data_IF_902517914347
#
_entry.id   IF_902517914347
#
_cell.length_a   1.000
_cell.length_b   1.000
_cell.length_c   1.000
_cell.angle_alpha   90.00
_cell.angle_beta   90.00
_cell.angle_gamma   90.00
#
_symmetry.space_group_name_H-M   'P 1'
#
loop_
_entity.id
_entity.type
_entity.pdbx_description
1 polymer ?
#
# COMPACT_ATOMS: atom_id res chain seq x y z
N UNK A 1 45.43 -15.85 -11.71
CA UNK A 1 44.71 -14.56 -11.70
C UNK A 1 44.26 -13.86 -12.77
N UNK A 2 42.92 -14.24 -13.13
CA UNK A 2 42.59 -13.91 -14.38
C UNK A 2 42.20 -12.22 -14.23
N UNK A 3 43.46 -11.67 -15.12
CA UNK A 3 43.45 -10.34 -15.45
C UNK A 3 42.75 -9.74 -15.60
N UNK A 4 41.03 -10.02 -15.92
CA UNK A 4 39.80 -9.33 -15.95
C UNK A 4 40.01 -7.77 -16.42
N UNK A 5 40.35 -7.38 -17.33
CA UNK A 5 40.51 -5.58 -17.55
C UNK A 5 39.26 -4.68 -16.99
N UNK A 6 39.76 -4.20 -16.00
CA UNK A 6 38.82 -3.32 -15.61
C UNK A 6 37.57 -2.71 -16.66
N UNK A 7 36.48 -2.95 -16.12
CA UNK A 7 35.37 -2.35 -17.50
C UNK A 7 35.40 -0.88 -18.17
N UNK A 8 35.78 -0.68 -18.86
CA UNK A 8 35.78 0.49 -19.35
C UNK A 8 35.17 1.67 -19.66
N UNK A 9 34.83 3.05 -19.13
CA UNK A 9 34.18 3.94 -18.85
C UNK A 9 32.97 3.72 -19.30
N UNK A 10 33.44 4.24 -20.96
CA UNK A 10 32.16 3.96 -21.71
C UNK A 10 31.37 2.64 -21.61
N UNK A 11 32.05 1.98 -21.94
CA UNK A 11 31.36 0.59 -21.10
C UNK A 11 30.01 0.08 -20.55
N UNK A 12 31.23 0.75 -19.11
CA UNK A 12 30.09 0.67 -18.01
C UNK A 12 28.80 1.50 -17.59
N UNK A 13 29.14 2.78 -18.15
CA UNK A 13 27.99 4.12 -19.00
C UNK A 13 26.87 3.40 -20.01
N UNK A 14 27.05 2.45 -20.75
CA UNK A 14 26.30 1.84 -21.82
C UNK A 14 25.53 0.92 -20.81
N UNK A 15 26.07 0.01 -19.94
CA UNK A 15 25.89 -1.17 -19.28
C UNK A 15 24.54 -0.33 -18.25
N UNK A 16 25.40 0.34 -17.80
CA UNK A 16 23.99 1.09 -16.59
C UNK A 16 22.99 1.53 -17.60
N UNK A 17 22.67 2.21 -18.48
CA UNK A 17 21.60 2.83 -19.23
C UNK A 17 20.88 1.90 -19.84
N UNK A 18 21.20 0.61 -20.03
CA UNK A 18 20.26 -0.35 -20.11
C UNK A 18 20.26 -1.30 -19.61
N UNK A 19 20.77 -1.19 -18.48
CA UNK A 19 20.25 -2.15 -17.26
C UNK A 19 18.64 -2.11 -16.66
N UNK A 20 18.39 -3.40 -16.10
CA UNK A 20 17.04 -3.09 -15.11
C UNK A 20 17.29 -2.61 -14.10
N UNK A 21 16.71 -1.30 -13.36
CA UNK A 21 16.28 -0.43 -12.63
C UNK A 21 16.44 -1.14 -11.12
N UNK A 22 15.96 -2.21 -11.07
CA UNK A 22 16.51 -3.17 -9.68
C UNK A 22 18.06 -3.60 -9.19
N UNK A 23 18.15 -4.31 -10.59
CA UNK A 23 19.60 -4.48 -11.09
C UNK A 23 21.11 -2.93 -10.43
N UNK A 24 20.42 -2.11 -11.31
CA UNK A 24 21.09 -1.08 -10.82
C UNK A 24 21.55 -0.60 -9.78
N UNK A 25 20.42 -0.83 -8.86
CA UNK A 25 20.48 -0.35 -7.62
C UNK A 25 20.80 -1.15 -6.79
N UNK A 26 20.84 -2.47 -6.71
CA UNK A 26 21.58 -3.50 -6.40
C UNK A 26 23.11 -3.45 -6.46
N UNK A 27 23.14 -3.22 -7.49
CA UNK A 27 25.27 -2.25 -8.31
C UNK A 27 25.13 -1.31 -7.13
N UNK A 28 24.71 -0.19 -7.28
CA UNK A 28 24.97 0.90 -6.30
C UNK A 28 25.10 1.00 -4.88
N UNK A 29 24.07 -0.25 -3.98
CA UNK A 29 24.73 -0.53 -3.17
C UNK A 29 25.93 -1.66 -2.71
N UNK A 30 26.26 -2.24 -3.71
CA UNK A 30 27.23 -3.06 -3.69
C UNK A 30 28.37 -2.40 -3.74
N UNK A 31 28.57 -1.15 -5.01
CA UNK A 31 29.84 -1.28 -5.06
C UNK A 31 29.86 0.44 -5.21
N UNK A 32 30.23 1.38 -3.98
CA UNK A 32 30.77 2.52 -4.07
C UNK A 32 31.14 3.46 -5.15
N UNK A 33 32.32 2.53 -5.84
CA UNK A 33 33.14 2.89 -6.92
C UNK A 33 32.23 3.70 -8.08
N UNK A 34 30.99 3.28 -8.15
CA UNK A 34 29.96 3.61 -9.52
C UNK A 34 29.03 4.08 -8.96
N UNK A 35 28.65 4.83 -7.83
CA UNK A 35 27.31 5.29 -7.47
C UNK A 35 27.39 6.67 -7.79
N UNK A 36 28.81 7.44 -8.24
CA UNK A 36 28.55 8.92 -8.93
C UNK A 36 28.19 8.88 -10.46
N UNK A 37 28.00 7.80 -11.26
CA UNK A 37 28.30 6.58 -12.79
C UNK A 37 26.73 6.97 -12.85
N UNK A 38 26.17 5.97 -11.59
CA UNK A 38 25.14 5.00 -11.96
C UNK A 38 24.03 6.25 -11.76
N UNK A 39 23.79 7.08 -11.15
CA UNK A 39 22.90 8.01 -10.29
C UNK A 39 22.82 9.41 -11.59
N UNK A 40 23.95 9.13 -12.27
CA UNK A 40 24.12 10.41 -13.34
C UNK A 40 22.24 9.80 -14.38
N UNK A 41 22.37 8.58 -14.56
CA UNK A 41 20.59 8.36 -15.42
C UNK A 41 19.96 8.04 -14.73
N UNK A 42 18.51 8.40 -15.46
CA UNK A 42 17.06 8.49 -14.90
C UNK A 42 17.00 6.95 -14.35
N UNK A 43 15.93 6.76 -13.26
CA UNK A 43 15.47 5.55 -12.80
C UNK A 43 13.72 5.06 -13.62
N UNK A 44 14.35 4.77 -14.75
CA UNK A 44 12.57 4.32 -15.25
C UNK A 44 12.10 3.20 -14.48
N UNK A 45 10.93 2.97 -13.76
CA UNK A 45 10.26 1.60 -12.79
C UNK A 45 9.08 1.49 -13.36
N UNK A 46 8.73 0.07 -13.75
CA UNK A 46 7.60 -0.60 -13.82
C UNK A 46 7.06 -0.38 -12.69
N UNK A 47 7.36 -0.87 -11.61
CA UNK A 47 6.61 -1.17 -10.25
C UNK A 47 7.44 -1.20 -9.22
N UNK A 48 7.02 -0.16 -8.52
CA UNK A 48 7.45 0.71 -7.42
C UNK A 48 6.45 0.59 -5.83
N UNK A 49 6.96 -0.31 -4.86
CA UNK A 49 5.82 -0.39 -3.65
C UNK A 49 7.03 -0.05 -2.62
N UNK A 50 6.71 1.14 -2.03
CA UNK A 50 7.45 1.43 -0.26
C UNK A 50 6.55 1.05 0.58
N UNK A 51 6.59 0.56 1.42
CA UNK A 51 6.41 -0.27 2.71
C UNK A 51 7.45 0.16 3.85
N UNK A 52 7.07 0.09 5.18
CA UNK A 52 7.64 0.09 6.61
C UNK A 52 8.82 -0.72 6.91
N UNK A 53 8.90 -2.17 6.03
CA UNK A 53 9.67 -3.23 5.89
C UNK A 53 9.98 -3.64 4.97
N UNK A 54 9.64 -3.07 3.53
CA UNK A 54 10.41 -3.25 2.51
C UNK A 54 10.48 -2.14 1.35
N UNK A 55 11.44 -2.18 0.48
CA UNK A 55 10.87 -1.05 -0.93
C UNK A 55 10.96 -2.44 -2.40
N UNK A 56 10.42 -2.53 -2.93
CA UNK A 56 10.61 -3.21 -4.18
C UNK A 56 9.99 -2.78 -5.46
N UNK A 57 11.41 -2.93 -6.01
CA UNK A 57 11.47 -2.06 -7.75
C UNK A 57 11.74 -3.12 -8.57
N UNK A 58 10.82 -3.27 -9.50
CA UNK A 58 10.30 -4.33 -10.37
C UNK A 58 10.07 -5.68 -9.52
N UNK A 59 11.26 -6.03 -9.75
CA UNK A 59 11.48 -7.90 -9.12
C UNK A 59 11.93 -7.80 -8.10
N UNK A 60 13.33 -6.66 -7.52
CA UNK A 60 14.23 -6.23 -6.53
C UNK A 60 13.55 -6.45 -5.41
N UNK A 61 13.46 -6.84 -4.17
CA UNK A 61 12.74 -6.63 -2.99
C UNK A 61 14.55 -6.11 -1.69
N UNK A 62 14.28 -4.96 -1.54
CA UNK A 62 14.62 -4.80 -0.25
C UNK A 62 14.18 -4.86 1.33
N UNK A 63 14.25 -5.62 1.97
CA UNK A 63 13.76 -6.47 2.40
C UNK A 63 14.55 -5.37 4.37
N UNK A 64 13.83 -4.96 4.87
CA UNK A 64 14.40 -5.03 6.57
C UNK A 64 13.64 -5.59 7.09
N UNK A 65 13.89 -6.54 8.45
CA UNK A 65 13.44 -7.24 9.56
C UNK A 65 14.18 -6.80 10.65
N UNK A 66 13.72 -7.03 12.04
CA UNK A 66 13.91 -7.05 13.54
C UNK A 66 14.09 -8.46 13.59
N UNK A 67 15.06 -9.29 13.45
CA UNK A 67 15.66 -10.44 14.08
C UNK A 67 15.70 -10.69 15.67
N UNK A 68 15.87 -11.61 16.20
CA UNK A 68 16.20 -11.84 17.50
C UNK A 68 18.00 -12.87 17.36
N UNK A 69 18.93 -12.58 18.39
CA UNK A 69 19.92 -13.89 17.81
C UNK A 69 19.19 -15.20 18.57
N UNK A 70 18.77 -15.02 19.65
CA UNK A 70 17.68 -16.70 19.74
C UNK A 70 16.57 -16.45 19.28
N UNK A 71 16.07 -15.67 18.67
CA UNK A 71 14.87 -16.38 18.16
C UNK A 71 14.28 -15.40 16.74
N UNK A 72 14.30 -16.53 15.56
CA UNK A 72 14.47 -15.77 14.11
C UNK A 72 12.65 -16.68 13.63
N UNK A 73 11.62 -16.62 14.62
CA UNK A 73 10.21 -16.57 14.26
C UNK A 73 10.05 -16.00 13.03
N UNK A 74 9.51 -17.46 11.83
CA UNK A 74 9.41 -16.90 10.41
C UNK A 74 10.37 -16.07 9.80
N UNK A 75 11.64 -15.72 10.18
CA UNK A 75 12.57 -15.21 9.20
C UNK A 75 12.27 -13.76 10.09
N UNK A 76 11.83 -13.22 11.14
CA UNK A 76 11.73 -11.99 11.53
C UNK A 76 10.96 -11.06 11.78
N UNK A 77 10.74 -9.95 12.10
CA UNK A 77 9.49 -9.05 13.01
C UNK A 77 9.36 -7.52 11.73
N UNK A 78 8.63 -7.34 11.68
CA UNK A 78 8.58 -6.14 10.76
C UNK A 78 8.32 -4.98 11.52
N UNK A 79 7.90 -4.87 12.89
CA UNK A 79 8.34 -3.55 13.58
C UNK A 79 8.97 -3.59 14.71
N UNK A 80 9.36 -2.76 15.33
CA UNK A 80 9.89 -2.22 16.77
C UNK A 80 9.17 -2.83 17.57
N UNK A 81 10.14 -3.38 18.65
CA UNK A 81 9.62 -4.08 20.18
C UNK A 81 10.28 -2.59 21.18
N UNK A 82 9.31 -2.32 21.72
CA UNK A 82 9.27 -1.87 23.23
C UNK A 82 10.35 -3.01 24.07
N UNK A 83 10.27 -1.81 25.43
CA UNK A 83 11.07 -2.76 26.63
C UNK A 83 10.92 -3.99 26.80
N UNK A 84 9.59 -3.88 26.74
CA UNK A 84 8.77 -5.52 26.86
C UNK A 84 8.18 -6.58 25.59
N UNK A 85 8.81 -6.17 24.78
CA UNK A 85 8.40 -7.06 23.39
C UNK A 85 7.33 -6.77 22.81
N UNK A 86 6.62 -5.91 23.45
CA UNK A 86 5.36 -5.26 22.45
C UNK A 86 5.49 -4.28 21.49
N UNK A 87 4.83 -4.33 19.84
CA UNK A 87 4.69 -3.13 19.21
C UNK A 87 5.49 -1.82 20.06
N UNK A 88 6.35 -1.26 19.55
CA UNK A 88 6.89 -0.09 19.57
C UNK A 88 6.00 1.42 19.79
N UNK A 89 5.02 1.16 20.56
CA UNK A 89 4.30 2.74 20.61
C UNK A 89 4.89 4.01 21.10
N UNK A 90 6.22 4.01 21.50
CA UNK A 90 6.45 4.90 21.84
C UNK A 90 6.18 6.48 20.91
N UNK A 91 6.86 7.40 21.74
CA UNK A 91 6.83 8.66 20.93
C UNK A 91 7.90 8.61 19.79
N UNK A 92 7.55 9.40 18.42
CA UNK A 92 8.17 9.53 17.19
C UNK A 92 8.58 11.23 17.46
N UNK A 93 9.97 11.08 17.66
CA UNK A 93 10.86 12.18 17.37
C UNK A 93 10.88 12.75 15.79
N UNK A 94 10.07 13.82 15.67
CA UNK A 94 9.77 14.54 15.00
C UNK A 94 11.10 15.23 14.09
N UNK A 95 10.92 15.28 12.71
CA UNK A 95 12.06 15.72 11.84
C UNK A 95 10.90 16.98 10.76
N UNK A 96 11.85 18.01 10.48
CA UNK A 96 10.70 18.86 9.74
C UNK A 96 11.23 18.50 8.12
N UNK A 97 12.43 17.64 8.35
CA UNK A 97 12.68 16.87 6.43
C UNK A 97 12.23 15.61 6.02
N UNK A 98 11.40 15.35 6.79
CA UNK A 98 10.44 14.63 6.18
C UNK A 98 9.01 14.30 6.92
N UNK A 99 8.34 13.36 6.07
CA UNK A 99 6.90 13.14 6.12
C UNK A 99 7.18 11.88 6.60
N UNK A 100 5.46 11.83 7.77
CA UNK A 100 5.42 10.06 8.81
C UNK A 100 4.16 9.58 8.44
N UNK A 101 3.51 8.50 7.80
CA UNK A 101 2.80 7.69 8.14
C UNK A 101 2.51 6.95 9.35
N UNK A 102 1.83 7.00 10.33
CA UNK A 102 1.79 6.48 11.36
C UNK A 102 0.27 5.67 11.60
N UNK A 103 0.02 4.46 11.46
CA UNK A 103 -0.92 3.91 11.24
C UNK A 103 -0.79 2.50 12.91
N UNK A 104 0.09 2.90 13.94
CA UNK A 104 -0.15 1.92 14.91
C UNK A 104 -0.98 1.97 16.05
N UNK A 105 -2.03 3.01 15.65
CA UNK A 105 -3.28 3.12 16.65
C UNK A 105 -4.54 2.03 15.84
N UNK A 106 -4.02 1.86 14.23
CA UNK A 106 -4.90 0.77 13.87
C UNK A 106 -5.37 -0.29 14.20
N UNK A 107 -5.51 -1.17 13.26
CA UNK A 107 -6.29 -3.09 13.62
C UNK A 107 -5.00 -3.31 14.18
N UNK A 108 -3.80 -3.11 13.53
CA UNK A 108 -2.49 -4.16 13.61
C UNK A 108 -1.99 -3.96 15.33
N UNK A 109 -2.93 -3.39 16.19
CA UNK A 109 -2.53 -3.63 17.42
C UNK A 109 -3.14 -4.92 17.97
N UNK A 110 -3.60 -5.61 17.52
CA UNK A 110 -3.63 -7.17 18.36
C UNK A 110 -2.63 -8.16 17.68
N UNK A 111 -1.59 -8.24 16.94
CA UNK A 111 -0.81 -8.68 16.13
C UNK A 111 0.68 -8.79 17.01
N UNK A 112 0.77 -8.33 18.39
CA UNK A 112 1.86 -8.41 19.66
C UNK A 112 2.34 -9.77 20.02
N UNK A 113 2.70 -9.94 20.75
CA UNK A 113 3.22 -10.62 21.94
C UNK A 113 2.05 -11.33 22.57
N UNK A 114 1.54 -13.10 22.69
CA UNK A 114 0.68 -13.50 23.19
C UNK A 114 0.70 -13.08 24.73
N UNK A 115 -0.49 -13.02 25.40
CA UNK A 115 -0.98 -12.06 26.77
C UNK A 115 0.38 -12.80 27.87
N UNK A 116 0.25 -14.34 27.64
CA UNK A 116 0.30 -14.77 28.72
C UNK A 116 2.31 -14.93 28.41
N UNK A 117 3.13 -14.81 27.03
CA UNK A 117 4.24 -14.74 26.91
C UNK A 117 4.50 -12.80 27.61
N UNK A 118 3.74 -11.95 27.96
CA UNK A 118 4.14 -10.86 27.88
C UNK A 118 4.51 -10.58 30.00
N UNK A 119 3.89 -11.20 30.35
CA UNK A 119 4.61 -11.64 31.89
C UNK A 119 5.74 -12.01 31.99
N UNK A 120 6.00 -13.42 31.18
CA UNK A 120 7.46 -13.93 30.82
C UNK A 120 8.41 -12.43 30.18
N UNK A 121 8.09 -11.74 29.42
CA UNK A 121 8.85 -10.55 29.23
C UNK A 121 8.75 -9.78 29.90
N UNK A 122 7.92 -9.51 30.70
CA UNK A 122 8.09 -8.44 31.99
C UNK A 122 9.53 -8.91 32.72
N UNK A 123 8.78 -10.09 33.48
CA UNK A 123 9.42 -10.93 34.41
C UNK A 123 11.54 -10.46 33.38
N UNK A 124 11.56 -10.87 32.68
CA UNK A 124 12.97 -11.11 32.19
C UNK A 124 13.11 -9.19 31.67
N UNK A 125 12.96 -8.69 31.72
CA UNK A 125 12.83 -7.26 31.80
C UNK A 125 13.78 -6.71 33.29
N UNK A 126 13.29 -7.13 34.19
CA UNK A 126 12.94 -6.66 35.06
C UNK A 126 14.66 -7.67 35.57
N UNK A 127 14.52 -8.88 35.99
CA UNK A 127 15.69 -9.69 36.07
C UNK A 127 16.83 -9.81 35.14
N UNK A 128 16.66 -8.97 34.52
CA UNK A 128 17.79 -8.51 33.03
C UNK A 128 18.57 -6.92 33.92
N UNK A 129 17.73 -6.21 33.76
CA UNK A 129 18.08 -4.94 34.95
C UNK A 129 18.73 -5.36 36.04
N UNK A 130 17.80 -6.55 36.94
CA UNK A 130 18.58 -7.11 38.42
C UNK A 130 20.03 -7.86 38.24
N UNK A 131 20.42 -8.46 36.83
CA UNK A 131 21.78 -8.86 36.53
C UNK A 131 22.76 -8.26 37.14
N UNK A 132 22.73 -6.86 36.58
CA UNK A 132 23.56 -5.70 36.90
C UNK A 132 23.93 -6.27 38.72
N UNK A 133 23.65 -6.84 39.06
CA UNK A 133 23.65 -6.65 41.04
C UNK A 133 23.80 -7.71 41.43
N UNK A 134 23.97 -8.79 40.92
CA UNK A 134 25.17 -10.13 41.28
C UNK A 134 23.60 -11.44 41.15
N UNK A 135 23.65 -12.21 40.58
CA UNK A 135 22.91 -13.28 40.53
C UNK A 135 23.90 -14.10 39.51
N UNK A 136 23.78 -15.52 40.08
CA UNK A 136 24.95 -16.47 40.35
C UNK A 136 24.67 -17.41 38.96
N UNK A 137 25.80 -17.37 38.12
CA UNK A 137 25.81 -18.53 36.99
C UNK A 137 24.95 -19.87 37.51
N UNK A 138 24.42 -20.24 38.92
CA UNK A 138 23.99 -21.77 38.99
C UNK A 138 22.61 -21.76 38.84
N UNK A 139 21.51 -20.28 39.00
CA UNK A 139 20.43 -20.72 38.36
C UNK A 139 20.33 -20.55 36.68
N UNK A 140 21.06 -20.47 36.13
CA UNK A 140 20.97 -20.02 34.71
C UNK A 140 21.39 -21.62 33.89
N UNK A 141 22.58 -22.51 34.99
CA UNK A 141 22.64 -23.77 34.11
C UNK A 141 20.98 -24.64 34.39
N UNK A 142 20.30 -24.34 35.92
CA UNK A 142 18.95 -25.45 35.82
C UNK A 142 17.91 -24.48 34.97
N UNK A 143 17.80 -23.79 34.92
CA UNK A 143 16.55 -22.61 34.07
C UNK A 143 16.91 -22.76 32.54
N UNK A 144 18.36 -23.45 31.73
CA UNK A 144 18.44 -23.34 30.65
C UNK A 144 17.26 -23.12 29.69
N UNK A 145 15.96 -23.58 29.47
CA UNK A 145 15.03 -24.03 28.44
C UNK A 145 14.31 -22.45 28.89
N UNK A 146 14.10 -22.10 30.36
CA UNK A 146 12.93 -20.94 30.13
C UNK A 146 14.24 -19.53 29.64
N UNK A 147 15.41 -19.65 30.37
CA UNK A 147 16.06 -18.54 29.94
C UNK A 147 16.73 -18.56 28.63
N UNK A 148 16.76 -20.12 27.66
CA UNK A 148 16.78 -19.36 26.40
C UNK A 148 15.47 -18.83 25.68
N UNK A 149 13.58 -19.50 25.70
CA UNK A 149 12.89 -18.58 25.92
C UNK A 149 12.21 -17.13 26.11
N UNK A 150 13.16 -17.00 27.54
CA UNK A 150 13.34 -15.97 28.07
C UNK A 150 14.12 -14.83 26.63
N UNK A 151 15.27 -15.17 26.56
CA UNK A 151 16.30 -15.24 25.88
C UNK A 151 15.72 -14.13 24.07
N UNK A 152 14.56 -14.98 23.79
CA UNK A 152 13.89 -14.15 22.75
C UNK A 152 13.30 -13.18 22.94
N UNK A 153 12.83 -12.26 23.84
CA UNK A 153 12.06 -11.03 24.28
C UNK A 153 12.98 -9.68 24.54
N UNK A 154 14.18 -10.17 24.80
CA UNK A 154 15.22 -9.23 25.31
C UNK A 154 15.79 -8.26 23.90
N UNK A 155 15.11 -7.04 24.20
CA UNK A 155 15.58 -6.42 23.04
C UNK A 155 17.15 -6.07 22.60
N UNK A 156 17.99 -6.35 23.26
CA UNK A 156 19.59 -5.93 23.16
C UNK A 156 20.03 -7.35 22.62
N UNK A 157 19.24 -8.27 22.39
CA UNK A 157 19.50 -9.49 21.50
C UNK A 157 18.89 -9.51 20.14
N UNK A 158 17.98 -7.92 19.68
CA UNK A 158 18.09 -7.80 18.43
C UNK A 158 19.10 -7.20 17.41
N UNK A 159 18.76 -7.69 16.35
CA UNK A 159 19.28 -6.93 15.09
C UNK A 159 18.36 -5.95 14.05
N UNK A 160 18.82 -5.13 13.14
CA UNK A 160 18.43 -4.74 12.06
C UNK A 160 19.05 -5.96 10.79
N UNK A 161 18.32 -6.71 10.03
CA UNK A 161 18.79 -7.65 9.19
C UNK A 161 18.12 -6.79 7.29
N UNK A 162 18.88 -6.42 6.75
CA UNK A 162 18.38 -5.82 5.35
C UNK A 162 18.88 -6.92 4.63
N UNK A 163 18.16 -7.59 3.40
CA UNK A 163 18.27 -8.31 2.90
C UNK A 163 17.82 -8.12 0.85
N UNK A 164 18.78 -8.60 0.78
CA UNK A 164 18.68 -7.84 -0.69
C UNK A 164 19.16 -8.98 -2.13
N UNK A 165 18.32 -9.88 -2.80
CA UNK A 165 18.38 -10.95 -2.96
C UNK A 165 18.57 -12.05 -2.10
N UNK A 166 20.19 -12.70 -2.47
CA UNK A 166 20.83 -13.90 -1.71
C UNK A 166 21.28 -12.86 -0.56
N UNK A 167 21.95 -11.64 -0.67
CA UNK A 167 22.57 -11.06 0.22
C UNK A 167 22.17 -10.56 1.52
N UNK A 168 22.73 -10.60 2.89
CA UNK A 168 22.07 -9.97 3.85
C UNK A 168 22.83 -9.56 4.23
N UNK A 169 23.07 -8.17 4.91
CA UNK A 169 23.36 -7.18 5.94
C UNK A 169 22.76 -7.20 7.09
N UNK A 170 23.73 -7.40 7.80
CA UNK A 170 22.95 -7.48 9.46
C UNK A 170 23.48 -5.62 10.09
N UNK A 171 22.73 -5.01 10.92
CA UNK A 171 23.24 -3.48 11.82
C UNK A 171 22.41 -3.82 13.27
N UNK A 172 23.23 -3.59 14.32
CA UNK A 172 23.20 -3.70 15.90
C UNK A 172 21.44 -3.05 15.39
N UNK A 173 21.09 -3.61 16.82
CA UNK A 173 19.65 -2.84 17.45
C UNK A 173 19.75 -1.95 18.20
N UNK A 174 20.49 -0.55 17.41
CA UNK A 174 20.62 0.51 18.39
C UNK A 174 19.71 1.74 18.35
N UNK A 175 19.20 1.56 16.43
CA UNK A 175 17.80 2.49 15.71
C UNK A 175 17.26 1.80 15.62
N UNK A 176 15.93 1.97 15.43
CA UNK A 176 14.38 1.72 15.01
C UNK A 176 14.48 1.70 13.34
N UNK A 177 13.19 0.44 12.93
CA UNK A 177 13.32 -0.20 11.76
C UNK A 177 12.78 1.12 10.76
N UNK A 178 12.15 2.11 11.54
CA UNK A 178 11.81 3.14 10.29
C UNK A 178 12.77 4.01 10.19
N UNK A 179 13.92 3.99 10.97
CA UNK A 179 14.93 5.11 10.58
C UNK A 179 15.92 4.63 9.56
N UNK A 180 15.97 2.98 9.96
CA UNK A 180 16.97 2.70 9.06
C UNK A 180 16.44 2.36 7.75
N UNK A 181 14.44 2.33 7.21
CA UNK A 181 14.13 2.42 6.05
C UNK A 181 14.01 4.09 5.64
N UNK A 182 13.91 4.75 6.27
CA UNK A 182 14.17 6.22 6.03
C UNK A 182 15.96 6.42 5.13
N UNK A 183 16.74 5.98 5.58
CA UNK A 183 17.91 6.48 5.41
C UNK A 183 18.34 5.35 4.26
N UNK A 184 17.23 4.08 3.77
CA UNK A 184 17.51 3.30 3.00
C UNK A 184 17.00 3.86 1.88
N UNK A 185 15.83 4.40 2.18
CA UNK A 185 15.22 5.24 0.90
C UNK A 185 15.60 6.74 0.70
N UNK A 186 16.63 7.12 1.32
CA UNK A 186 17.71 8.34 1.19
C UNK A 186 18.05 7.97 -0.34
N UNK A 187 19.15 6.60 0.73
CA UNK A 187 20.42 5.95 -0.18
C UNK A 187 19.63 5.69 -1.53
N UNK A 188 18.72 5.13 -1.66
CA UNK A 188 18.40 4.48 -3.03
C UNK A 188 17.67 5.58 -3.91
N UNK A 189 17.02 6.77 -3.64
CA UNK A 189 15.97 7.11 -4.15
C UNK A 189 16.69 8.80 -4.26
N UNK A 190 17.74 9.33 -3.09
CA UNK A 190 18.07 10.73 -2.93
C UNK A 190 18.51 11.12 -4.37
N UNK A 191 18.38 12.17 -4.74
CA UNK A 191 19.48 12.97 -5.52
C UNK A 191 19.25 12.95 -6.91
N UNK A 192 17.84 11.45 -7.09
CA UNK A 192 17.90 10.98 -8.63
C UNK A 192 16.74 11.23 -9.08
N UNK A 193 16.18 11.29 -10.34
CA UNK A 193 15.56 11.71 -11.07
C UNK A 193 14.86 9.94 -10.81
N UNK A 194 13.21 9.72 -10.64
CA UNK A 194 12.98 8.36 -10.72
C UNK A 194 11.38 8.60 -11.27
N UNK A 195 10.99 7.86 -12.20
CA UNK A 195 9.40 7.92 -13.08
C UNK A 195 9.44 6.23 -12.41
N UNK A 196 8.25 6.17 -12.18
CA UNK A 196 7.22 5.14 -11.39
C UNK A 196 5.76 4.83 -12.26
N UNK A 197 5.66 3.88 -13.25
CA UNK A 197 4.67 3.59 -13.63
C UNK A 197 3.41 3.22 -12.74
N UNK A 198 3.83 2.08 -12.17
CA UNK A 198 3.07 1.57 -10.95
C UNK A 198 3.82 1.98 -9.76
N UNK A 199 3.30 3.16 -8.71
CA UNK A 199 3.95 3.67 -7.41
C UNK A 199 2.39 2.69 -6.06
N UNK A 200 2.99 1.81 -5.48
CA UNK A 200 2.37 1.88 -4.05
C UNK A 200 2.91 1.92 -2.82
N UNK A 201 2.26 2.30 -2.08
CA UNK A 201 3.00 2.82 -0.93
C UNK A 201 1.89 2.88 0.23
N UNK A 202 2.30 2.11 1.60
CA UNK A 202 1.54 1.64 2.33
C UNK A 202 1.65 1.07 3.90
N UNK A 203 2.15 1.77 4.87
CA UNK A 203 2.37 1.28 5.67
C UNK A 203 1.42 0.37 6.79
N UNK A 204 2.16 -0.74 7.63
CA UNK A 204 1.87 -1.44 8.82
C UNK A 204 1.95 -1.03 10.31
N UNK A 205 2.76 0.14 10.29
CA UNK A 205 3.45 0.74 11.39
C UNK A 205 3.43 2.17 11.36
N UNK A 206 4.61 2.37 10.99
CA UNK A 206 5.18 3.73 11.06
C UNK A 206 6.57 3.58 9.81
N UNK A 207 6.23 5.10 9.07
CA UNK A 207 7.08 5.11 7.59
C UNK A 207 7.14 6.36 7.50
N UNK A 208 8.65 6.45 7.58
CA UNK A 208 9.44 8.07 7.45
C UNK A 208 9.77 7.68 6.01
N UNK A 209 9.19 8.77 5.41
CA UNK A 209 9.70 9.68 3.77
C UNK A 209 10.65 10.67 4.20
N UNK A 210 11.77 11.00 3.64
CA UNK A 210 12.35 12.14 3.07
C UNK A 210 11.85 13.29 2.30
N UNK A 211 11.36 14.30 2.90
CA UNK A 211 10.96 15.09 1.89
C UNK A 211 11.48 15.39 0.56
N UNK A 212 12.39 15.17 0.69
CA UNK A 212 13.86 15.77 -0.55
C UNK A 212 13.33 14.65 -1.72
N UNK A 213 13.00 13.50 -1.39
CA UNK A 213 12.52 12.68 -2.41
C UNK A 213 11.04 13.19 -3.47
N UNK A 214 10.91 12.94 -4.75
CA UNK A 214 10.13 12.78 -5.80
C UNK A 214 10.01 12.36 -6.86
N UNK A 215 9.13 11.55 -7.15
CA UNK A 215 8.67 10.32 -8.22
C UNK A 215 8.06 11.29 -8.73
N UNK A 216 8.04 10.75 -10.38
CA UNK A 216 7.26 11.14 -11.48
C UNK A 216 6.04 9.87 -11.40
N UNK A 217 5.03 9.92 -11.15
CA UNK A 217 4.20 8.45 -10.88
C UNK A 217 2.62 8.79 -11.96
N UNK A 218 2.56 7.26 -12.28
CA UNK A 218 1.23 7.69 -13.24
C UNK A 218 0.05 6.85 -12.61
N UNK A 219 0.45 5.71 -11.94
CA UNK A 219 -0.61 4.95 -11.08
C UNK A 219 -0.16 5.01 -9.75
N UNK A 220 -1.10 5.26 -8.98
CA UNK A 220 -1.29 4.99 -7.21
C UNK A 220 -2.09 4.13 -6.94
N UNK A 221 -1.06 3.34 -5.93
CA UNK A 221 -2.42 2.26 -4.92
C UNK A 221 -1.53 2.46 -3.64
N UNK A 222 -2.75 2.50 -2.74
CA UNK A 222 -2.42 2.46 -1.01
C UNK A 222 -2.92 1.88 -0.56
N UNK A 223 -2.86 0.55 -0.41
CA UNK A 223 -3.51 -0.28 0.70
C UNK A 223 -3.88 0.01 2.23
N UNK A 224 -2.97 0.96 2.81
CA UNK A 224 -3.01 1.28 4.34
C UNK A 224 -4.45 1.88 4.39
N UNK A 225 -4.40 1.48 5.91
CA UNK A 225 -5.50 2.57 6.83
C UNK A 225 -4.93 3.80 7.10
N UNK A 226 -5.82 4.91 7.23
CA UNK A 226 -5.26 6.18 7.33
C UNK A 226 -5.38 6.56 5.94
N UNK A 227 -6.15 6.53 4.81
CA UNK A 227 -6.09 6.66 3.39
C UNK A 227 -5.51 8.72 3.44
N UNK A 228 -5.95 9.46 4.52
CA UNK A 228 -5.80 10.90 4.08
C UNK A 228 -4.48 11.37 4.41
N UNK A 229 -4.23 10.71 6.01
CA UNK A 229 -2.50 10.74 5.81
C UNK A 229 -1.70 10.29 4.73
N UNK A 230 -1.72 9.27 4.35
CA UNK A 230 -0.82 8.55 2.96
C UNK A 230 -1.10 9.59 2.07
N UNK A 231 -2.26 9.86 1.45
CA UNK A 231 -2.06 11.27 0.95
C UNK A 231 -1.90 12.24 0.74
N UNK A 232 -1.68 13.20 2.18
CA UNK A 232 -1.25 14.07 2.10
C UNK A 232 0.62 13.89 2.14
N UNK A 233 1.03 12.96 2.95
CA UNK A 233 2.55 12.09 2.40
C UNK A 233 3.08 12.28 0.59
N UNK A 234 1.80 11.80 0.24
CA UNK A 234 2.03 11.33 -1.12
C UNK A 234 2.42 12.87 -1.98
N UNK A 235 1.07 13.32 -1.82
CA UNK A 235 1.64 15.03 -1.87
C UNK A 235 2.32 15.93 -1.87
N UNK A 236 2.91 15.28 -0.90
CA UNK A 236 4.43 15.93 -0.68
C UNK A 236 5.85 15.16 -1.38
N UNK A 237 5.53 13.62 -2.03
CA UNK A 237 6.72 13.08 -2.27
C UNK A 237 6.62 13.15 -4.05
N UNK A 238 5.37 13.19 -5.00
CA UNK A 238 4.48 13.31 -6.05
C UNK A 238 5.24 14.43 -6.95
N UNK A 239 6.03 14.17 -7.85
CA UNK A 239 6.50 15.72 -9.11
C UNK A 239 4.96 16.18 -9.29
N UNK A 240 4.81 17.15 -9.90
CA UNK A 240 3.90 18.23 -9.75
C UNK A 240 3.64 17.70 -11.44
N UNK A 241 4.25 17.46 -12.46
CA UNK A 241 4.60 17.32 -13.59
C UNK A 241 3.60 15.51 -13.99
N UNK A 242 3.27 15.13 -12.39
CA UNK A 242 2.53 13.45 -12.48
C UNK A 242 1.07 13.78 -12.41
N UNK A 243 1.02 15.33 -12.02
CA UNK A 243 -0.77 15.74 -12.06
C UNK A 243 -1.35 16.01 -13.61
N UNK A 244 -2.51 15.77 -13.42
CA UNK A 244 -3.26 14.70 -12.75
C UNK A 244 -2.58 13.50 -13.04
N UNK A 245 -2.72 12.70 -11.76
CA UNK A 245 -2.48 10.99 -11.96
C UNK A 245 -3.61 10.57 -12.99
N UNK A 246 -2.83 9.15 -13.60
CA UNK A 246 -4.04 8.79 -14.21
C UNK A 246 -5.12 7.56 -14.02
N UNK A 247 -4.45 6.81 -12.51
CA UNK A 247 -5.44 6.40 -12.10
C UNK A 247 -5.08 6.29 -10.37
N UNK A 248 -6.00 6.44 -9.09
CA UNK A 248 -5.41 6.29 -7.75
C UNK A 248 -6.50 4.91 -7.75
N UNK A 249 -5.60 4.21 -6.76
CA UNK A 249 -6.59 3.05 -6.20
C UNK A 249 -6.09 3.44 -4.93
N UNK A 250 -7.23 2.82 -3.86
CA UNK A 250 -7.30 2.97 -2.93
C UNK A 250 -8.30 2.17 -1.55
N UNK A 251 -7.62 1.69 -0.57
CA UNK A 251 -8.98 0.72 0.44
C UNK A 251 -9.98 1.76 0.92
N UNK A 252 -10.99 1.62 0.68
CA UNK A 252 -12.70 2.40 1.42
C UNK A 252 -12.47 2.64 2.75
N UNK A 253 -12.17 3.59 3.47
CA UNK A 253 -12.75 3.68 4.64
C UNK A 253 -13.75 4.57 4.69
N UNK A 254 -14.64 4.08 5.70
CA UNK A 254 -15.68 5.34 5.98
C UNK A 254 -15.93 6.54 6.16
N UNK A 255 -14.70 6.96 7.20
CA UNK A 255 -14.51 8.21 7.59
C UNK A 255 -14.27 8.88 6.74
N UNK A 256 -14.03 8.95 5.41
CA UNK A 256 -13.34 10.36 4.61
C UNK A 256 -14.49 11.61 4.17
N UNK A 257 -15.63 11.45 5.38
CA UNK A 257 -16.35 12.05 4.63
C UNK A 257 -16.57 13.61 4.25
N UNK A 258 -15.26 14.40 5.12
CA UNK A 258 -15.42 15.79 5.14
C UNK A 258 -14.88 16.17 3.91
N UNK A 259 -13.93 16.25 3.61
CA UNK A 259 -12.68 16.72 3.06
C UNK A 259 -12.31 16.04 1.55
N UNK A 260 -12.70 15.66 0.37
CA UNK A 260 -11.81 15.19 -1.03
C UNK A 260 -10.54 15.79 -1.08
N UNK A 261 -9.38 15.28 -0.37
CA UNK A 261 -8.14 14.83 -1.21
C UNK A 261 -7.79 15.41 -2.37
N UNK A 262 -6.91 16.19 -2.82
CA UNK A 262 -6.68 17.11 -4.05
C UNK A 262 -6.50 15.49 -5.28
N UNK A 263 -5.49 15.30 -5.30
CA UNK A 263 -5.39 14.00 -5.61
C UNK A 263 -6.33 13.07 -6.00
N UNK A 264 -7.59 12.84 -4.95
CA UNK A 264 -8.49 11.99 -5.20
C UNK A 264 -9.53 12.51 -6.38
N UNK A 265 -9.72 14.37 -6.08
CA UNK A 265 -10.37 15.07 -6.76
C UNK A 265 -10.02 14.72 -7.93
N UNK A 266 -8.79 15.27 -8.51
CA UNK A 266 -8.22 15.52 -9.83
C UNK A 266 -7.71 14.51 -10.51
N UNK A 267 -7.48 13.03 -9.95
CA UNK A 267 -7.72 11.76 -10.41
C UNK A 267 -8.68 11.52 -12.15
N UNK A 268 -7.58 10.98 -13.36
CA UNK A 268 -8.13 10.43 -14.28
C UNK A 268 -9.34 9.39 -13.94
N UNK A 269 -8.85 8.68 -13.01
CA UNK A 269 -9.52 7.13 -12.71
C UNK A 269 -9.77 6.80 -11.36
N UNK A 270 -10.47 6.97 -10.64
CA UNK A 270 -10.50 6.49 -9.22
C UNK A 270 -11.36 4.90 -9.11
N UNK A 271 -10.40 4.24 -8.20
CA UNK A 271 -10.27 2.60 -8.48
C UNK A 271 -10.84 2.69 -6.39
N UNK A 272 -11.98 2.15 -6.25
CA UNK A 272 -11.82 2.06 -4.84
C UNK A 272 -11.77 0.06 -4.41
N UNK A 273 -11.76 -0.28 -3.86
CA UNK A 273 -11.11 -1.24 -3.02
C UNK A 273 -12.41 -1.36 -1.70
N UNK A 274 -13.61 -2.35 -1.63
CA UNK A 274 -14.53 -2.27 -0.56
C UNK A 274 -14.17 -3.47 0.03
N UNK A 275 -14.29 -3.36 1.41
CA UNK A 275 -14.84 -4.35 2.29
C UNK A 275 -15.82 -3.60 2.25
N UNK A 276 -16.90 -4.85 2.20
CA UNK A 276 -18.60 -4.82 1.80
C UNK A 276 -19.02 -4.65 3.67
N UNK A 277 -19.60 -3.83 4.08
CA UNK A 277 -20.19 -3.74 5.05
C UNK A 277 -21.43 -3.03 5.25
N UNK A 278 -23.08 -3.74 5.59
CA UNK A 278 -24.05 -2.38 4.83
C UNK A 278 -24.13 -1.67 4.68
N UNK A 279 -23.50 -0.92 6.33
CA UNK A 279 -23.49 0.66 6.29
C UNK A 279 -22.04 1.46 5.28
N UNK A 280 -21.60 0.67 4.55
CA UNK A 280 -20.72 1.96 3.32
C UNK A 280 -21.45 2.57 2.16
N UNK A 281 -22.80 2.44 1.56
CA UNK A 281 -22.98 2.67 0.37
C UNK A 281 -22.96 4.37 0.79
N UNK A 282 -24.18 4.38 1.40
CA UNK A 282 -24.00 6.26 1.52
C UNK A 282 -22.04 6.87 1.36
N UNK A 283 -20.99 6.61 2.14
CA UNK A 283 -19.64 6.92 1.86
C UNK A 283 -19.10 6.67 0.43
N UNK A 284 -19.43 5.52 -0.21
CA UNK A 284 -19.38 5.62 -1.43
C UNK A 284 -19.54 6.08 -2.28
N UNK A 285 -20.91 6.50 -2.64
CA UNK A 285 -21.62 7.58 -3.53
C UNK A 285 -21.12 8.75 -3.06
N UNK A 286 -21.18 9.19 -1.93
CA UNK A 286 -20.37 10.56 -1.51
C UNK A 286 -19.05 10.19 -2.27
N UNK A 287 -17.79 9.56 -2.27
CA UNK A 287 -16.68 9.18 -2.55
C UNK A 287 -16.87 9.70 -3.86
N UNK A 288 -17.28 9.19 -4.64
CA UNK A 288 -17.76 9.06 -6.04
C UNK A 288 -18.10 9.89 -6.25
N UNK A 289 -19.17 10.93 -5.99
CA UNK A 289 -19.24 12.41 -6.19
C UNK A 289 -18.36 13.63 -5.87
N UNK A 290 -17.23 13.27 -5.26
CA UNK A 290 -16.16 13.83 -5.30
C UNK A 290 -14.89 14.45 -6.07
N UNK A 291 -15.18 13.25 -6.98
CA UNK A 291 -13.81 12.75 -8.68
C UNK A 291 -14.88 14.32 -9.31
N UNK A 292 -13.80 14.62 -10.02
CA UNK A 292 -14.13 16.17 -11.08
C UNK A 292 -14.56 15.32 -12.85
N UNK A 293 -13.09 14.21 -12.43
CA UNK A 293 -13.27 13.70 -13.79
C UNK A 293 -14.26 12.20 -13.21
N UNK A 294 -14.90 11.91 -14.07
CA UNK A 294 -16.78 11.33 -14.22
C UNK A 294 -15.84 9.80 -14.21
N UNK A 295 -15.19 8.77 -13.46
CA UNK A 295 -14.95 7.72 -13.80
C UNK A 295 -14.25 7.14 -12.54
N UNK A 296 -14.93 5.82 -12.61
CA UNK A 296 -14.83 5.10 -11.43
C UNK A 296 -14.56 3.56 -11.55
N UNK A 297 -14.02 2.77 -11.19
CA UNK A 297 -14.00 1.20 -10.89
C UNK A 297 -14.22 0.94 -9.05
N UNK A 298 -15.30 0.36 -8.82
CA UNK A 298 -15.57 -0.35 -7.66
C UNK A 298 -15.16 -1.76 -7.73
N UNK A 299 -14.38 -2.34 -7.14
CA UNK A 299 -13.81 -3.47 -6.42
C UNK A 299 -14.31 -4.36 -5.06
N UNK A 300 -15.32 -5.14 -4.74
CA UNK A 300 -15.38 -5.43 -3.43
C UNK A 300 -14.56 -6.82 -3.24
N UNK A 301 -14.17 -6.58 -2.05
CA UNK A 301 -13.27 -7.20 -1.62
C UNK A 301 -13.77 -8.53 -0.79
N UNK A 302 -15.40 -8.35 -0.51
CA UNK A 302 -16.01 -9.36 0.00
C UNK A 302 -17.40 -9.54 -1.09
N UNK A 303 -17.76 -11.07 -0.54
CA UNK A 303 -19.16 -11.13 -1.39
C UNK A 303 -19.97 -9.78 -1.35
N UNK A 304 -20.62 -9.49 -2.59
CA UNK A 304 -21.56 -8.00 -2.67
C UNK A 304 -22.70 -9.21 -2.79
N UNK A 305 -23.82 -8.93 -2.46
CA UNK A 305 -24.65 -9.25 -2.65
C UNK A 305 -25.97 -8.55 -3.64
N UNK A 306 -26.89 -9.03 -4.40
CA UNK A 306 -27.36 -8.71 -5.09
C UNK A 306 -28.51 -7.55 -4.03
N UNK A 307 -28.78 -7.94 -3.31
CA UNK A 307 -29.08 -6.45 -2.41
C UNK A 307 -28.47 -5.77 -1.81
N UNK A 308 -27.18 -5.29 -1.67
CA UNK A 308 -26.49 -4.26 -1.66
C UNK A 308 -26.33 -3.63 -2.79
N UNK A 309 -25.98 -4.22 -3.63
CA UNK A 309 -25.76 -3.68 -5.33
C UNK A 309 -26.81 -2.71 -5.79
N UNK A 310 -28.31 -3.48 -5.66
CA UNK A 310 -29.34 -2.93 -5.91
C UNK A 310 -29.54 -1.16 -5.37
N UNK A 311 -29.23 -1.17 -3.87
CA UNK A 311 -28.56 0.00 -3.26
C UNK A 311 -27.85 1.01 -3.86
N UNK A 312 -26.98 0.65 -4.53
CA UNK A 312 -26.14 1.07 -5.09
C UNK A 312 -26.91 1.69 -6.61
N UNK A 313 -27.51 0.65 -6.99
CA UNK A 313 -28.12 1.56 -8.49
C UNK A 313 -29.08 2.03 -8.23
N UNK A 314 -30.36 1.49 -7.16
CA UNK A 314 -31.46 2.46 -6.37
C UNK A 314 -31.07 4.48 -6.39
N UNK A 315 -29.45 4.57 -5.93
CA UNK A 315 -29.35 5.49 -5.87
C UNK A 315 -28.52 6.40 -7.34
N UNK A 316 -28.35 5.90 -8.14
CA UNK A 316 -28.24 5.79 -9.49
C UNK A 316 -29.38 6.19 -9.94
N UNK A 317 -30.61 5.47 -10.24
CA UNK A 317 -31.62 5.91 -10.50
C UNK A 317 -32.24 6.76 -9.76
N UNK A 318 -32.43 6.87 -8.74
CA UNK A 318 -33.31 7.66 -8.10
C UNK A 318 -32.72 8.66 -7.45
N UNK A 319 -31.34 8.93 -6.95
CA UNK A 319 -30.72 10.00 -6.56
C UNK A 319 -30.37 10.97 -7.53
N UNK A 320 -30.75 11.30 -7.95
CA UNK A 320 -30.68 11.55 -9.39
C UNK A 320 -29.44 13.22 -9.59
N UNK A 321 -28.08 12.97 -9.47
CA UNK A 321 -27.14 14.48 -9.40
C UNK A 321 -26.01 13.83 -10.26
N UNK A 322 -26.18 12.95 -11.39
CA UNK A 322 -25.09 12.66 -12.19
C UNK A 322 -24.59 13.19 -13.68
N UNK A 323 -23.57 14.01 -13.80
CA UNK A 323 -23.83 14.67 -15.02
C UNK A 323 -23.14 13.75 -16.00
N UNK A 324 -24.30 13.88 -17.27
CA UNK A 324 -23.73 12.81 -18.24
C UNK A 324 -22.51 13.20 -19.15
N UNK A 325 -22.17 11.60 -19.11
CA UNK A 325 -20.93 11.28 -19.11
C UNK A 325 -20.50 10.72 -18.19
N UNK A 326 -21.02 10.56 -17.05
CA UNK A 326 -20.16 10.07 -16.12
C UNK A 326 -20.61 8.49 -16.53
N UNK A 327 -19.44 7.79 -16.12
CA UNK A 327 -19.19 6.40 -15.90
C UNK A 327 -18.38 5.44 -15.34
N UNK A 328 -19.54 4.58 -14.29
CA UNK A 328 -18.70 3.79 -13.57
C UNK A 328 -18.62 2.42 -13.33
N UNK A 329 -17.76 1.68 -13.30
CA UNK A 329 -17.75 -0.04 -13.10
C UNK A 329 -17.87 -0.17 -12.07
N UNK A 330 -18.17 -1.65 -11.80
CA UNK A 330 -18.52 -2.30 -10.61
C UNK A 330 -17.88 -4.40 -10.99
N UNK A 331 -17.02 -4.54 -10.25
CA UNK A 331 -16.61 -5.98 -10.22
C UNK A 331 -17.53 -6.66 -9.65
N UNK A 332 -18.29 -7.75 -10.15
CA UNK A 332 -19.53 -8.55 -9.34
C UNK A 332 -18.99 -10.01 -9.72
N UNK A 333 -20.07 -11.13 -9.36
CA UNK A 333 -19.94 -11.75 -9.32
C UNK A 333 -20.75 -12.47 -10.27
N UNK A 334 -21.11 -13.44 -11.47
CA UNK A 334 -22.07 -13.49 -12.54
C UNK A 334 -23.38 -13.57 -12.33
N UNK A 335 -23.66 -14.16 -10.80
CA UNK A 335 -24.73 -14.30 -10.40
C UNK A 335 -25.54 -13.55 -9.94
N UNK A 336 -24.97 -12.25 -9.07
CA UNK A 336 -25.27 -10.89 -9.09
C UNK A 336 -25.64 -10.05 -10.32
N UNK A 337 -24.54 -10.00 -11.35
CA UNK A 337 -24.92 -9.36 -12.62
C UNK A 337 -26.15 -10.06 -13.31
N UNK A 338 -26.32 -11.22 -13.41
CA UNK A 338 -27.59 -11.75 -13.82
C UNK A 338 -28.66 -11.41 -12.78
N UNK A 339 -29.03 -11.50 -12.11
CA UNK A 339 -29.92 -11.17 -10.83
C UNK A 339 -30.62 -9.40 -10.80
N UNK A 340 -29.18 -8.92 -10.83
CA UNK A 340 -29.64 -7.60 -11.02
C UNK A 340 -30.17 -7.21 -12.49
N UNK A 341 -29.76 -7.39 -13.81
CA UNK A 341 -30.03 -7.19 -14.96
C UNK A 341 -31.82 -7.88 -15.24
N UNK A 342 -31.59 -8.97 -14.69
CA UNK A 342 -33.25 -9.12 -14.38
C UNK A 342 -34.20 -8.27 -13.48
N UNK A 343 -33.62 -8.30 -12.63
CA UNK A 343 -34.66 -6.99 -11.79
C UNK A 343 -34.66 -5.68 -12.32
N UNK A 344 -33.66 -5.34 -13.13
CA UNK A 344 -33.97 -4.14 -13.72
C UNK A 344 -34.89 -3.94 -14.98
N UNK A 345 -34.96 -5.51 -16.04
CA UNK A 345 -35.74 -5.65 -16.65
C UNK A 345 -36.82 -5.87 -16.71
N UNK A 346 -37.13 -6.34 -14.82
CA UNK A 346 -38.87 -6.86 -14.47
C UNK A 346 -39.21 -5.14 -13.91
N UNK A 347 -38.34 -4.77 -13.18
CA UNK A 347 -39.01 -3.25 -11.73
C UNK A 347 -39.03 -1.82 -12.80
N UNK A 348 -37.59 -1.71 -13.59
CA UNK A 348 -37.45 -0.40 -14.77
C UNK A 348 -37.85 -0.24 -16.20
N UNK A 349 -38.74 -1.58 -16.56
CA UNK A 349 -39.19 -1.80 -17.78
C UNK A 349 -39.62 -1.04 -18.58
N UNK A 350 -40.79 0.00 -17.77
CA UNK A 350 -41.35 0.76 -17.95
C UNK A 350 -40.18 2.43 -18.41
N UNK A 351 -39.40 2.12 -18.31
CA UNK A 351 -37.93 3.20 -18.10
C UNK A 351 -37.77 3.13 -19.61
N UNK A 352 -37.46 1.60 -19.85
CA UNK A 352 -36.60 0.99 -21.25
C UNK A 352 -37.31 1.91 -22.32
N UNK A 353 -35.67 2.38 -22.70
CA UNK A 353 -35.63 3.34 -24.21
C UNK A 353 -36.31 2.47 -25.69
N UNK A 354 -37.41 3.14 -25.75
CA UNK A 354 -37.96 2.66 -27.28
C UNK A 354 -36.93 2.56 -28.78
N UNK A 355 -36.34 1.35 -28.88
CA UNK A 355 -35.63 1.56 -30.58
C UNK A 355 -34.44 1.55 -29.83
N UNK A 356 -33.50 1.37 -28.74
CA UNK A 356 -32.28 1.53 -29.37
C UNK A 356 -32.61 -0.61 -28.62
N UNK A 357 -30.73 -0.49 -28.74
CA UNK A 357 -30.64 -2.00 -28.90
C UNK A 357 -30.13 -2.24 -27.57
N UNK A 358 -31.60 -3.48 -27.07
CA UNK A 358 -31.44 -4.08 -26.02
C UNK A 358 -31.14 -5.54 -26.14
N UNK A 359 -29.90 -5.70 -26.09
CA UNK A 359 -28.91 -6.74 -25.84
C UNK A 359 -29.23 -7.50 -24.80
N UNK A 360 -29.01 -8.81 -24.73
CA UNK A 360 -29.15 -9.47 -23.17
C UNK A 360 -28.32 -8.74 -22.38
N UNK A 361 -27.03 -8.36 -22.65
CA UNK A 361 -25.74 -7.34 -21.96
C UNK A 361 -26.09 -6.18 -22.02
N UNK A 362 -26.79 -5.55 -22.33
CA UNK A 362 -27.14 -4.36 -22.30
C UNK A 362 -28.64 -3.76 -21.81
N UNK A 363 -28.61 -2.59 -20.80
CA UNK A 363 -29.99 -2.08 -21.06
C UNK A 363 -29.70 -0.66 -21.27
N UNK A 364 -30.47 -0.14 -21.51
CA UNK A 364 -30.85 1.29 -21.76
C UNK A 364 -32.08 2.44 -20.91
N UNK A 365 -32.24 2.71 -19.98
CA UNK A 365 -33.09 3.40 -19.42
C UNK A 365 -33.58 4.82 -20.13
N UNK A 366 -34.21 5.02 -20.17
CA UNK A 366 -34.33 6.84 -20.39
C UNK A 366 -34.61 7.11 -18.35
N UNK A 367 -33.86 8.40 -18.29
CA UNK A 367 -34.32 8.57 -17.06
C UNK A 367 -34.62 10.42 -16.98
N UNK A 368 -34.65 10.74 -18.27
CA UNK A 368 -35.30 11.99 -17.91
C UNK A 368 -35.50 12.34 -19.75
N UNK A 369 -36.18 13.40 -20.05
CA UNK A 369 -35.79 14.27 -21.58
C UNK A 369 -34.54 14.49 -22.26
N UNK A 370 -33.57 14.35 -21.67
CA UNK A 370 -32.61 14.56 -22.35
C UNK A 370 -31.19 13.65 -21.91
N UNK A 371 -31.57 12.71 -21.03
CA UNK A 371 -30.34 11.39 -20.55
C UNK A 371 -30.97 10.55 -20.08
N UNK A 372 -30.35 9.31 -20.44
CA UNK A 372 -30.33 7.98 -20.46
C UNK A 372 -29.20 7.10 -19.21
N UNK A 373 -29.59 6.48 -18.60
CA UNK A 373 -28.74 5.62 -18.32
C UNK A 373 -28.30 3.83 -18.88
N UNK A 374 -27.51 4.09 -19.69
CA UNK A 374 -26.94 2.99 -20.17
C UNK A 374 -25.92 1.99 -18.96
N UNK A 375 -26.92 0.66 -19.11
CA UNK A 375 -26.42 -0.15 -17.57
C UNK A 375 -25.69 -1.60 -18.99
N UNK A 376 -24.52 -2.02 -18.78
CA UNK A 376 -23.79 -2.87 -19.43
C UNK A 376 -22.97 -3.76 -18.16
N UNK A 377 -23.09 -5.13 -19.17
CA UNK A 377 -22.40 -6.33 -18.62
C UNK A 377 -21.50 -6.51 -19.33
N UNK A 378 -19.92 -6.71 -18.91
CA UNK A 378 -19.19 -7.72 -20.34
C UNK A 378 -18.02 -7.94 -18.88
N UNK A 379 -17.38 -9.36 -19.44
CA UNK A 379 -16.11 -9.83 -18.80
C UNK A 379 -15.16 -9.57 -19.38
N UNK A 380 -13.97 -9.83 -18.28
CA UNK A 380 -12.70 -8.99 -18.50
C UNK A 380 -12.04 -10.18 -17.87
N UNK A 381 -11.44 -10.83 -18.54
CA UNK A 381 -10.89 -12.01 -17.98
C UNK A 381 -11.51 -12.90 -17.27
N UNK A 382 -11.17 -13.14 -15.70
CA UNK A 382 -12.37 -14.15 -15.10
C UNK A 382 -13.60 -13.66 -14.53
N UNK A 383 -13.65 -12.26 -14.84
CA UNK A 383 -14.63 -11.51 -13.82
C UNK A 383 -15.80 -10.69 -14.10
N UNK A 384 -16.50 -10.30 -13.84
CA UNK A 384 -17.70 -9.99 -14.93
C UNK A 384 -17.97 -8.30 -13.99
N UNK A 385 -17.86 -7.87 -15.10
CA UNK A 385 -17.78 -6.07 -15.22
C UNK A 385 -18.87 -5.55 -15.14
N UNK A 386 -19.58 -4.74 -14.22
CA UNK A 386 -21.18 -4.44 -14.55
C UNK A 386 -20.99 -2.70 -14.35
N UNK A 387 -21.29 -2.35 -15.72
CA UNK A 387 -21.06 -0.71 -16.03
C UNK A 387 -22.38 0.11 -15.65
N UNK A 388 -22.46 1.17 -15.31
CA UNK A 388 -23.17 2.43 -15.58
C UNK A 388 -22.72 3.70 -15.81
N UNK A 389 -23.42 4.01 -17.23
CA UNK A 389 -23.11 5.30 -17.77
C UNK A 389 -23.99 6.42 -17.88
N UNK A 390 -24.04 7.63 -17.58
CA UNK A 390 -24.80 8.54 -18.26
C UNK A 390 -24.90 8.98 -19.55
N UNK A 391 -26.00 9.11 -20.31
CA UNK A 391 -25.45 9.58 -22.20
C UNK A 391 -26.57 10.64 -21.99
N UNK A 392 -26.13 10.94 -23.27
CA UNK A 392 -27.71 12.26 -23.67
C UNK A 392 -29.07 11.42 -24.96
#
# INVERSE_FOLDING_TARGET
MSNSKPVNYLTLKCLLKNMDSGMRLQLFVMFPSIQYLEKLFPLHVKYLTIKSDHITVNRTTFQLKICNKYNNFHGGYKFDFDQYGRLDRGEIEQDPDESIIDVRDGFLSKKGIPECEMETARLVHNLTLQKSQRYSTRIWESHGTILKKLSYYVPENNFIRLKIGKRVEVLEYQRKIHEAMKYLLGRLFGGRSLEANQFSIGCDTVLRVPSTLKFRIENLYTPSFKIANTLDVVNQIVDNSSLPLSSLKYSFENHIYHHPHSLVRTVKMLKLEVEMVPDYISGIVSNLQMVDEKRAHIVFLGDCTSSNFLKILAHWILEFHRDIGTYHTYQLSEAVVDEVMIFVRTNYGVMIEAGLPQTTDQITLNINDTSSLVISKFQQKEKWIFGLKMEH
#
